data_IF_042219980433
#
_entry.id   IF_042219980433
#
_cell.length_a   1.000
_cell.length_b   1.000
_cell.length_c   1.000
_cell.angle_alpha   90.00
_cell.angle_beta   90.00
_cell.angle_gamma   90.00
#
_symmetry.space_group_name_H-M   'P 1'
#
loop_
_entity.id
_entity.type
_entity.pdbx_description
1 polymer ?
#
# COMPACT_ATOMS: atom_id res chain seq x y z
N UNK A 1 -15.98 8.48 4.98
CA UNK A 1 -15.00 7.83 4.22
C UNK A 1 -14.26 6.44 5.04
N UNK A 2 -14.22 5.53 4.39
CA UNK A 2 -13.24 4.79 4.76
C UNK A 2 -11.83 4.49 3.78
N UNK A 3 -11.07 4.24 4.84
CA UNK A 3 -9.65 4.19 4.58
C UNK A 3 -9.46 2.78 4.46
N UNK A 4 -8.37 1.94 3.07
CA UNK A 4 -8.06 0.36 3.25
C UNK A 4 -6.50 0.65 2.90
N UNK A 5 -5.43 -0.26 3.32
CA UNK A 5 -4.28 -0.02 2.86
C UNK A 5 -4.18 -1.68 2.56
N UNK A 6 -3.67 -1.97 1.00
CA UNK A 6 -3.25 -3.30 0.25
C UNK A 6 -2.11 -2.66 0.22
N UNK A 7 -1.62 -4.20 0.54
CA UNK A 7 0.37 -4.54 -0.20
C UNK A 7 0.76 -5.07 -1.54
N UNK A 8 1.22 -4.87 -2.58
CA UNK A 8 1.64 -5.59 -3.33
C UNK A 8 2.76 -6.51 -3.35
N UNK A 9 2.96 -7.35 -3.45
CA UNK A 9 4.28 -8.30 -3.28
C UNK A 9 4.68 -9.27 -4.05
N UNK A 10 6.18 -9.21 -4.88
CA UNK A 10 6.62 -10.36 -5.10
C UNK A 10 6.95 -11.46 -4.23
N UNK A 11 7.35 -11.43 -3.19
CA UNK A 11 7.65 -12.25 -2.68
C UNK A 11 9.66 -12.29 -3.02
N UNK A 12 9.73 -13.78 -2.95
CA UNK A 12 11.28 -13.49 -3.31
C UNK A 12 11.21 -14.33 -5.10
N UNK A 13 10.38 -13.08 -5.47
CA UNK A 13 10.04 -13.69 -7.05
C UNK A 13 11.14 -13.01 -7.91
N UNK A 14 11.28 -13.88 -9.27
CA UNK A 14 12.38 -13.32 -9.93
C UNK A 14 11.90 -12.57 -10.46
N UNK A 15 12.36 -11.80 -11.98
CA UNK A 15 12.59 -10.04 -12.35
C UNK A 15 10.86 -10.25 -13.43
N UNK A 16 10.42 -11.53 -13.56
CA UNK A 16 9.51 -11.93 -14.21
C UNK A 16 8.17 -11.45 -13.21
N UNK A 17 8.43 -11.87 -12.06
CA UNK A 17 7.14 -11.13 -11.01
C UNK A 17 7.66 -10.00 -10.78
N UNK A 18 8.92 -9.10 -10.29
CA UNK A 18 8.26 -7.94 -10.50
C UNK A 18 8.03 -7.32 -11.45
N UNK A 19 7.99 -7.42 -12.62
CA UNK A 19 7.49 -6.73 -13.90
C UNK A 19 5.71 -7.08 -13.67
N UNK A 20 5.57 -8.44 -13.60
CA UNK A 20 4.12 -8.67 -13.23
C UNK A 20 3.77 -7.59 -12.13
N UNK A 21 4.04 -7.69 -11.02
CA UNK A 21 3.81 -6.44 -9.77
C UNK A 21 3.66 -5.04 -10.50
N UNK A 22 4.65 -4.53 -11.38
CA UNK A 22 4.46 -3.58 -12.00
C UNK A 22 3.25 -3.05 -12.73
N UNK A 23 3.18 -4.42 -13.53
CA UNK A 23 1.92 -4.18 -14.38
C UNK A 23 0.62 -4.32 -13.81
N UNK A 24 0.59 -4.73 -12.61
CA UNK A 24 -0.79 -5.37 -11.73
C UNK A 24 -0.99 -3.94 -10.67
N UNK A 25 0.23 -3.25 -10.71
CA UNK A 25 -0.03 -1.83 -9.66
C UNK A 25 -1.30 -1.13 -10.58
N UNK A 26 -0.32 -0.85 -11.85
CA UNK A 26 -1.05 0.06 -13.04
C UNK A 26 -2.53 -0.51 -13.26
N UNK A 27 -2.87 -1.61 -13.49
CA UNK A 27 -3.91 -2.26 -13.49
C UNK A 27 -5.04 -2.29 -12.31
N UNK A 28 -4.23 -2.11 -11.13
CA UNK A 28 -5.27 -2.23 -9.71
C UNK A 28 -5.64 -0.42 -10.18
N UNK A 29 -4.66 0.60 -9.88
CA UNK A 29 -4.87 2.03 -9.47
C UNK A 29 -6.22 2.50 -10.74
N UNK A 30 -5.78 1.89 -12.21
CA UNK A 30 -6.91 2.00 -13.27
C UNK A 30 -8.12 1.48 -12.89
N UNK A 31 -8.67 0.36 -12.32
CA UNK A 31 -9.48 -0.32 -11.76
C UNK A 31 -10.64 0.24 -10.49
N UNK A 32 -9.49 1.18 -9.72
CA UNK A 32 -9.66 2.00 -8.86
C UNK A 32 -10.11 3.09 -9.27
N UNK A 33 -10.01 3.66 -10.29
CA UNK A 33 -10.63 4.87 -10.58
C UNK A 33 -11.51 4.59 -11.43
N UNK A 34 -11.50 3.85 -12.29
CA UNK A 34 -12.82 3.55 -12.84
C UNK A 34 -14.51 3.44 -11.81
N UNK A 35 -13.98 2.73 -10.14
CA UNK A 35 -14.72 2.54 -9.30
C UNK A 35 -14.78 4.22 -8.91
N UNK A 36 -14.41 5.59 -9.00
CA UNK A 36 -14.39 6.29 -8.21
C UNK A 36 -13.76 7.03 -6.90
N UNK A 37 -13.27 5.88 -6.52
CA UNK A 37 -12.23 5.55 -5.54
C UNK A 37 -11.08 6.16 -5.54
N UNK A 38 -10.03 6.73 -4.48
CA UNK A 38 -9.28 7.62 -4.20
C UNK A 38 -8.15 6.67 -4.40
N UNK A 39 -7.11 6.05 -4.78
CA UNK A 39 -5.98 5.38 -4.63
C UNK A 39 -4.39 6.17 -4.73
N UNK A 40 -3.41 6.30 -3.93
CA UNK A 40 -2.64 6.58 -3.38
C UNK A 40 -1.36 5.79 -3.27
N UNK A 41 -0.15 5.60 -3.91
CA UNK A 41 0.91 4.63 -3.28
C UNK A 41 2.09 5.37 -2.38
N UNK A 42 1.63 4.75 -1.03
CA UNK A 42 2.52 5.92 -0.08
C UNK A 42 4.29 5.09 -0.04
N UNK A 43 4.35 3.70 -0.87
CA UNK A 43 5.52 2.95 -0.72
C UNK A 43 5.82 2.09 -1.55
N UNK A 44 7.08 2.53 -2.47
CA UNK A 44 7.56 1.95 -4.00
C UNK A 44 8.52 1.16 -3.50
N UNK A 45 8.79 -0.20 -3.46
CA UNK A 45 10.37 -0.56 -3.68
C UNK A 45 10.42 -1.24 -5.20
N UNK A 46 11.65 -0.12 -5.76
CA UNK A 46 11.56 -0.59 -7.36
C UNK A 46 12.60 -1.56 -7.83
N UNK A 47 11.89 -2.43 -8.53
CA UNK A 47 13.40 -3.54 -9.33
C UNK A 47 14.07 -3.31 -9.65
N UNK A 48 15.60 -3.76 -9.93
CA UNK A 48 16.39 -3.32 -11.04
C UNK A 48 16.03 -3.19 -12.13
N UNK A 49 15.20 -3.30 -13.16
CA UNK A 49 14.61 -3.34 -14.32
C UNK A 49 13.75 -2.47 -14.23
N UNK A 50 13.68 -1.39 -15.58
CA UNK A 50 12.51 -0.31 -15.95
C UNK A 50 11.14 -0.91 -16.00
N UNK A 51 10.19 -0.65 -15.02
CA UNK A 51 8.87 -0.97 -15.00
C UNK A 51 8.41 -2.14 -13.57
N UNK A 52 10.10 -2.72 -13.29
CA UNK A 52 9.85 -3.92 -11.99
C UNK A 52 9.73 -3.15 -11.12
N UNK A 53 9.11 -3.72 -9.56
CA UNK A 53 9.00 -3.35 -8.58
C UNK A 53 9.24 -4.80 -7.86
N UNK A 54 9.57 -4.63 -6.57
CA UNK A 54 9.42 -5.92 -5.46
C UNK A 54 8.18 -5.75 -4.94
N UNK A 55 7.95 -4.43 -4.29
CA UNK A 55 6.67 -4.60 -3.61
C UNK A 55 6.32 -2.77 -4.00
N UNK A 56 4.50 -2.60 -3.34
CA UNK A 56 3.83 -1.52 -3.29
C UNK A 56 3.05 -1.71 -2.27
N UNK A 57 3.03 -0.67 -1.45
CA UNK A 57 1.64 -0.07 -0.77
C UNK A 57 0.77 1.13 -1.36
N UNK A 58 -0.40 0.76 -0.95
CA UNK A 58 -1.45 1.17 -1.43
C UNK A 58 -2.71 1.81 -0.72
N UNK A 59 -2.70 3.17 -0.26
CA UNK A 59 -3.48 3.17 0.79
C UNK A 59 -4.94 3.59 -0.18
N UNK A 60 -5.97 3.60 -0.29
CA UNK A 60 -7.60 3.18 -0.78
C UNK A 60 -8.24 4.47 0.02
N UNK A 61 -9.00 5.55 -0.42
CA UNK A 61 -9.89 6.10 0.32
C UNK A 61 -11.56 6.17 -0.81
N UNK A 62 -12.35 5.71 0.43
CA UNK A 62 -13.38 6.01 -0.63
C UNK A 62 -14.66 5.43 0.36
N UNK A 63 -16.18 4.67 -0.27
CA UNK A 63 -17.46 4.09 0.05
C UNK A 63 -17.13 2.89 -0.63
N UNK A 64 -17.48 1.69 -0.06
CA UNK A 64 -17.46 0.18 -0.51
C UNK A 64 -16.21 -0.17 -1.22
N UNK A 65 -14.78 -0.10 -0.73
CA UNK A 65 -13.60 -0.03 -0.76
C UNK A 65 -13.53 -1.41 -0.66
N UNK A 66 -14.56 -2.59 0.88
CA UNK A 66 -14.11 -3.96 0.21
C UNK A 66 -14.15 -4.49 -1.10
N UNK A 67 -15.81 -3.90 -1.22
CA UNK A 67 -15.95 -4.81 -2.88
C UNK A 67 -15.23 -5.00 -3.54
N UNK A 68 -15.07 -3.39 -3.43
CA UNK A 68 -13.99 -3.16 -4.98
C UNK A 68 -12.51 -3.97 -5.17
N UNK A 69 -11.94 -4.26 -3.93
CA UNK A 69 -10.97 -4.56 -3.73
C UNK A 69 -10.48 -6.34 -3.50
N UNK A 70 -11.85 -6.68 -3.12
CA UNK A 70 -12.06 -8.16 -3.01
C UNK A 70 -11.38 -9.07 -4.25
N UNK A 71 -12.05 -8.52 -5.27
CA UNK A 71 -11.61 -9.29 -6.55
C UNK A 71 -9.98 -8.85 -6.80
N UNK A 72 -9.24 -8.73 -5.69
CA UNK A 72 -7.55 -8.43 -6.37
C UNK A 72 -6.83 -9.11 -5.10
N UNK A 73 -7.47 -8.90 -3.76
CA UNK A 73 -6.65 -9.83 -3.03
C UNK A 73 -6.32 -11.16 -2.95
N UNK A 74 -5.14 -11.66 -2.48
CA UNK A 74 -5.04 -13.09 -2.87
C UNK A 74 -3.80 -12.54 -3.93
N UNK A 75 -3.75 -14.22 -4.78
CA UNK A 75 -2.41 -14.45 -5.47
C UNK A 75 -3.10 -14.14 -6.89
N UNK A 76 -2.04 -13.43 -7.41
CA UNK A 76 -2.42 -12.82 -9.14
C UNK A 76 -1.53 -13.80 -9.47
N UNK A 77 -1.77 -14.03 -11.07
CA UNK A 77 -1.33 -15.13 -11.94
C UNK A 77 -0.92 -14.45 -13.12
N UNK A 78 0.42 -14.33 -13.82
CA UNK A 78 0.67 -14.23 -14.96
C UNK A 78 1.25 -14.86 -15.80
N UNK A 79 0.57 -15.28 -17.15
CA UNK A 79 0.98 -16.24 -17.33
C UNK A 79 1.58 -15.68 -19.14
N UNK A 80 2.97 -16.11 -18.91
CA UNK A 80 3.82 -15.49 -20.64
C UNK A 80 5.34 -16.25 -20.39
N UNK A 81 5.82 -15.92 -21.55
CA UNK A 81 7.29 -16.19 -21.62
C UNK A 81 8.01 -15.18 -20.77
N UNK A 82 9.27 -15.91 -20.21
CA UNK A 82 10.01 -14.94 -19.92
C UNK A 82 10.83 -13.94 -20.83
N UNK A 83 10.38 -12.53 -20.78
CA UNK A 83 11.19 -11.64 -21.72
C UNK A 83 12.53 -11.22 -21.05
N UNK A 84 12.82 -11.54 -20.15
CA UNK A 84 14.30 -11.60 -20.08
C UNK A 84 15.34 -13.17 -19.66
N UNK A 85 14.94 -14.41 -19.98
CA UNK A 85 15.22 -15.81 -20.34
C UNK A 85 14.54 -16.61 -21.41
N UNK A 86 15.47 -16.16 -22.74
CA UNK A 86 14.26 -16.76 -24.03
C UNK A 86 14.34 -18.06 -23.78
N UNK A 87 15.07 -18.62 -23.21
CA UNK A 87 14.88 -20.15 -22.79
C UNK A 87 14.40 -21.15 -21.95
N UNK A 88 14.00 -19.93 -20.96
CA UNK A 88 12.86 -19.96 -19.81
C UNK A 88 11.58 -20.89 -20.29
N UNK A 89 11.38 -22.31 -19.69
CA UNK A 89 10.57 -23.67 -20.03
C UNK A 89 9.55 -22.58 -18.68
N UNK A 90 9.39 -21.71 -17.52
CA UNK A 90 8.20 -21.33 -16.72
C UNK A 90 7.76 -20.31 -17.43
N UNK A 91 6.38 -20.48 -17.59
CA UNK A 91 5.70 -19.41 -18.00
C UNK A 91 4.87 -18.81 -16.74
N UNK A 92 4.60 -18.93 -15.73
CA UNK A 92 3.90 -19.06 -14.66
C UNK A 92 4.27 -17.85 -13.73
N UNK A 93 3.65 -16.31 -13.53
CA UNK A 93 4.44 -15.64 -12.59
C UNK A 93 3.79 -15.13 -11.49
N UNK A 94 3.69 -15.29 -10.22
CA UNK A 94 2.71 -15.08 -9.10
C UNK A 94 3.07 -13.69 -8.43
N UNK A 95 1.91 -13.24 -7.92
CA UNK A 95 2.45 -11.77 -7.27
C UNK A 95 1.22 -12.05 -6.01
N UNK A 96 1.73 -11.49 -4.95
CA UNK A 96 0.54 -11.55 -3.88
C UNK A 96 0.22 -10.08 -3.47
N UNK A 97 -0.76 -10.00 -3.38
CA UNK A 97 -1.48 -8.67 -2.87
C UNK A 97 -2.67 -9.12 -1.86
N UNK A 98 -2.58 -8.57 -0.40
CA UNK A 98 -2.92 -8.39 1.09
C UNK A 98 -3.27 -7.41 1.35
N UNK A 99 -4.53 -7.29 2.43
CA UNK A 99 -4.92 -5.76 3.21
C UNK A 99 -3.73 -6.00 4.22
N UNK A 100 -3.61 -4.57 4.05
CA UNK A 100 -3.22 -4.49 5.46
C UNK A 100 -3.99 -3.78 6.83
N UNK A 101 -4.10 -4.28 8.07
CA UNK A 101 -4.80 -3.57 8.87
C UNK A 101 -4.31 -2.59 9.35
N UNK A 102 -5.03 -1.54 9.19
CA UNK A 102 -4.45 -0.31 9.76
C UNK A 102 -4.28 0.10 11.41
N UNK A 103 -5.20 -1.02 12.53
CA UNK A 103 -5.56 -0.76 13.78
C UNK A 103 -4.45 -0.73 14.06
N UNK A 104 -3.01 -0.98 13.92
CA UNK A 104 -1.56 -0.46 14.47
C UNK A 104 -1.55 1.00 14.32
N UNK A 105 -1.87 1.64 13.48
CA UNK A 105 -1.53 3.02 13.14
C UNK A 105 -2.41 3.65 14.02
N UNK A 106 -2.80 4.67 14.74
CA UNK A 106 -3.30 5.06 15.58
C UNK A 106 -3.77 6.61 15.09
N UNK A 107 -4.48 7.46 14.22
CA UNK A 107 -4.59 8.39 14.00
C UNK A 107 -4.25 9.40 15.36
N UNK A 108 -3.36 10.61 14.33
CA UNK A 108 -2.86 11.65 15.57
C UNK A 108 -4.11 12.54 16.11
N UNK A 109 -4.03 12.51 17.56
CA UNK A 109 -5.17 13.60 17.62
C UNK A 109 -4.52 15.29 18.51
N UNK A 110 -5.11 15.79 17.95
CA UNK A 110 -4.25 17.58 18.33
C UNK A 110 -4.60 17.63 19.33
N UNK A 111 -5.19 17.08 20.57
CA UNK A 111 -5.53 17.21 21.81
C UNK A 111 -4.29 16.68 23.18
N UNK A 112 -3.79 15.72 21.96
CA UNK A 112 -2.02 14.73 22.66
C UNK A 112 -1.53 16.15 22.39
N UNK A 113 -1.26 17.05 21.52
CA UNK A 113 -0.34 17.88 21.45
C UNK A 113 -0.10 18.89 22.39
N UNK A 114 1.33 19.00 23.52
CA UNK A 114 1.54 19.83 24.46
C UNK A 114 2.07 20.87 23.79
N UNK A 115 2.05 22.21 24.34
CA UNK A 115 2.84 23.59 23.57
C UNK A 115 3.40 23.85 24.88
N UNK A 116 4.49 23.93 24.79
CA UNK A 116 4.95 24.83 25.78
C UNK A 116 5.62 26.06 25.60
N UNK A 117 5.44 27.39 25.84
CA UNK A 117 6.11 28.56 25.50
C UNK A 117 7.48 28.39 26.42
N UNK A 118 8.75 28.92 25.35
CA UNK A 118 10.35 29.00 25.76
C UNK A 118 10.89 30.17 24.96
N UNK A 119 12.31 30.66 25.82
CA UNK A 119 12.49 31.13 25.10
C UNK A 119 13.54 31.37 23.91
N UNK A 120 13.78 31.99 23.27
CA UNK A 120 14.19 31.93 21.42
C UNK A 120 15.92 31.75 22.15
N UNK A 121 16.38 31.12 21.15
CA UNK A 121 17.52 30.99 21.37
C UNK A 121 18.33 31.93 20.22
N UNK A 122 19.04 32.48 20.45
CA UNK A 122 20.04 33.46 19.41
C UNK A 122 21.15 34.59 19.88
N UNK A 123 21.96 35.51 19.38
CA UNK A 123 22.49 36.56 19.58
C UNK A 123 21.22 37.32 20.51
N UNK A 124 21.74 37.60 21.94
CA UNK A 124 20.80 38.30 22.54
C UNK A 124 20.55 39.54 22.10
N UNK A 125 19.70 40.29 22.38
CA UNK A 125 19.39 41.49 23.31
C UNK A 125 18.16 41.60 24.51
N UNK A 126 18.32 42.79 24.78
CA UNK A 126 17.32 42.66 26.22
C UNK A 126 15.41 42.30 25.64
N UNK A 127 15.24 41.82 24.82
CA UNK A 127 13.91 41.71 24.56
C UNK A 127 14.38 39.90 24.34
N UNK A 128 15.07 39.48 23.49
CA UNK A 128 15.23 37.99 23.73
C UNK A 128 15.00 37.25 24.46
N UNK A 129 15.59 38.08 26.11
CA UNK A 129 15.94 37.23 27.29
C UNK A 129 14.49 37.41 28.65
N UNK A 130 13.68 38.08 27.65
CA UNK A 130 12.36 38.81 28.77
C UNK A 130 11.27 38.15 28.32
N UNK A 131 11.34 37.68 26.42
CA UNK A 131 9.95 37.54 26.24
C UNK A 131 10.24 35.74 25.47
N UNK A 132 9.04 34.87 25.92
CA UNK A 132 9.10 33.53 25.99
C UNK A 132 7.83 33.58 24.29
N UNK A 133 8.75 33.69 22.88
CA UNK A 133 8.01 34.16 21.96
C UNK A 133 8.27 32.48 21.36
N UNK A 134 9.25 31.45 21.71
CA UNK A 134 9.20 30.39 21.27
C UNK A 134 8.54 29.13 21.55
N UNK A 135 7.98 28.23 20.84
CA UNK A 135 7.06 27.48 20.91
C UNK A 135 7.74 26.30 21.00
N UNK A 136 8.11 24.88 21.75
CA UNK A 136 7.99 23.57 21.47
C UNK A 136 6.25 23.19 21.63
N UNK A 137 6.43 22.08 20.41
CA UNK A 137 4.71 21.28 20.72
C UNK A 137 5.71 19.59 20.58
N UNK A 138 5.19 19.25 21.75
CA UNK A 138 5.37 17.76 21.67
C UNK A 138 4.27 16.79 22.01
N UNK A 139 3.99 16.01 21.09
CA UNK A 139 3.54 14.63 20.52
C UNK A 139 3.25 14.07 22.13
N UNK A 140 2.29 13.84 23.25
CA UNK A 140 2.85 12.93 23.87
C UNK A 140 2.91 11.27 23.60
N UNK A 141 1.89 10.69 23.22
CA UNK A 141 2.11 9.09 22.76
C UNK A 141 3.16 9.34 22.27
N UNK A 142 3.71 9.63 20.66
CA UNK A 142 5.00 9.30 20.61
C UNK A 142 6.36 9.74 20.79
N UNK A 143 5.99 10.70 21.93
CA UNK A 143 7.51 11.74 21.76
C UNK A 143 7.97 12.67 20.99
N UNK A 144 6.97 12.82 19.56
CA UNK A 144 7.69 13.62 18.58
C UNK A 144 7.83 15.49 19.01
N UNK A 145 8.85 15.54 18.57
CA UNK A 145 8.77 17.35 19.39
C UNK A 145 9.34 18.14 17.87
N UNK A 146 8.97 19.03 18.16
CA UNK A 146 9.19 20.34 17.34
C UNK A 146 9.73 21.71 17.79
N UNK A 147 10.53 22.27 17.25
CA UNK A 147 10.85 23.59 18.44
C UNK A 147 10.46 24.58 17.09
N UNK A 148 10.05 25.90 17.44
CA UNK A 148 9.71 27.20 16.48
C UNK A 148 10.50 28.43 17.00
N UNK A 149 11.03 28.97 16.56
CA UNK A 149 11.55 30.39 16.75
C UNK A 149 11.31 31.49 16.08
N UNK A 150 10.59 31.30 14.95
CA UNK A 150 11.10 31.96 13.24
C UNK A 150 10.73 33.33 13.27
N UNK A 151 9.49 33.55 13.98
CA UNK A 151 8.36 34.70 14.26
C UNK A 151 8.57 35.63 16.23
N UNK A 152 8.47 36.79 15.99
CA UNK A 152 8.41 37.39 17.38
C UNK A 152 7.18 37.49 18.24
N UNK A 153 5.99 36.80 17.11
CA UNK A 153 4.91 36.33 17.86
C UNK A 153 4.61 34.70 18.40
N UNK A 154 4.49 34.61 19.44
CA UNK A 154 4.01 33.21 19.90
C UNK A 154 3.27 33.03 19.20
N UNK A 155 1.88 33.19 19.20
CA UNK A 155 0.98 33.06 18.38
C UNK A 155 0.99 32.18 16.92
N UNK A 156 2.10 33.10 16.09
CA UNK A 156 2.45 32.85 15.45
C UNK A 156 3.33 31.36 15.07
N UNK A 157 4.24 31.43 15.89
CA UNK A 157 5.13 30.28 16.49
C UNK A 157 4.30 29.12 16.82
N UNK A 158 3.11 29.31 17.23
CA UNK A 158 2.32 28.34 17.76
C UNK A 158 1.75 27.58 16.51
N UNK A 159 1.15 28.15 15.44
CA UNK A 159 0.80 27.67 14.27
C UNK A 159 1.37 27.65 13.94
N UNK A 160 2.46 27.49 13.45
CA UNK A 160 3.68 27.11 12.62
C UNK A 160 4.09 25.62 12.96
N UNK A 161 4.32 25.39 14.83
CA UNK A 161 4.60 24.27 15.48
C UNK A 161 3.66 23.14 15.01
N UNK A 162 2.11 23.20 14.92
CA UNK A 162 1.27 22.90 14.68
C UNK A 162 0.91 22.35 13.34
N UNK A 163 1.39 22.98 12.53
CA UNK A 163 1.97 22.60 10.94
C UNK A 163 3.11 21.60 10.74
N UNK A 164 4.11 22.01 11.13
CA UNK A 164 5.23 20.99 11.39
C UNK A 164 4.78 20.16 12.39
N UNK A 165 4.46 19.58 13.86
CA UNK A 165 4.58 18.70 14.08
C UNK A 165 3.51 17.35 13.46
N UNK A 166 2.46 18.57 12.67
CA UNK A 166 1.48 17.19 12.14
C UNK A 166 2.05 16.27 10.74
N UNK A 167 3.12 17.21 10.13
CA UNK A 167 3.95 17.02 9.17
C UNK A 167 4.50 15.80 9.38
N UNK A 168 5.24 15.95 10.50
CA UNK A 168 6.80 15.22 11.60
C UNK A 168 5.65 14.26 12.06
N UNK A 169 4.23 13.64 12.54
CA UNK A 169 3.62 12.71 13.02
C UNK A 169 3.16 12.00 11.88
N UNK A 170 2.97 12.32 10.36
CA UNK A 170 2.45 11.73 9.18
C UNK A 170 3.35 11.44 8.54
N UNK A 171 4.54 12.14 8.53
CA UNK A 171 5.90 10.94 7.96
C UNK A 171 6.10 10.34 9.20
N UNK A 172 6.21 9.68 10.36
CA UNK A 172 7.13 9.10 11.19
C UNK A 172 5.33 7.64 11.14
N UNK A 173 3.81 8.13 11.11
CA UNK A 173 3.12 6.97 10.30
C UNK A 173 3.35 6.52 9.19
N UNK A 174 3.55 7.27 8.18
CA UNK A 174 4.03 6.32 6.77
C UNK A 174 5.47 5.61 7.15
N UNK A 175 6.07 5.74 8.00
CA UNK A 175 7.50 4.68 8.37
C UNK A 175 7.17 3.52 9.16
N UNK A 176 6.12 4.04 10.35
CA UNK A 176 5.63 2.19 11.06
C UNK A 176 4.90 1.99 10.07
N UNK A 177 3.82 2.05 9.23
CA UNK A 177 2.98 1.60 8.66
C UNK A 177 4.08 0.45 7.61
N UNK A 178 5.19 1.64 7.12
CA UNK A 178 5.81 0.53 5.79
C UNK A 178 6.74 -0.53 6.96
N UNK A 179 7.21 -0.39 7.90
CA UNK A 179 7.57 -1.05 9.02
C UNK A 179 6.54 -2.33 9.14
N UNK A 180 5.59 -2.00 9.40
CA UNK A 180 4.61 -3.16 9.72
C UNK A 180 4.29 -3.90 8.53
N UNK A 181 4.21 -3.66 7.83
CA UNK A 181 3.96 -4.17 6.06
C UNK A 181 5.56 -5.30 5.97
N UNK A 182 6.22 -4.69 6.12
CA UNK A 182 7.39 -5.25 5.99
C UNK A 182 7.75 -6.57 7.18
N UNK A 183 7.53 -5.78 8.00
CA UNK A 183 6.91 -7.59 9.50
C UNK A 183 6.07 -8.56 8.95
N UNK A 184 5.02 -7.99 8.57
CA UNK A 184 4.21 -8.95 8.07
C UNK A 184 4.35 -9.86 7.38
N UNK A 185 5.02 -9.05 6.01
CA UNK A 185 5.31 -9.73 4.63
C UNK A 185 6.46 -10.76 4.92
N UNK A 186 7.07 -10.96 6.09
CA UNK A 186 8.28 -11.56 6.53
C UNK A 186 7.50 -12.73 6.70
N UNK A 187 6.20 -12.95 7.48
CA UNK A 187 5.65 -13.95 8.20
C UNK A 187 4.87 -14.65 6.86
N UNK A 188 4.05 -14.07 6.21
CA UNK A 188 3.35 -14.15 4.91
C UNK A 188 4.69 -14.76 3.89
N UNK A 189 5.42 -15.32 4.08
CA UNK A 189 6.47 -16.20 2.97
C UNK A 189 6.00 -17.33 1.62
N UNK A 190 4.71 -17.65 2.10
CA UNK A 190 4.23 -18.48 1.03
C UNK A 190 3.05 -17.85 0.56
N UNK A 191 3.23 -17.48 -0.78
CA UNK A 191 2.35 -17.36 -1.71
C UNK A 191 2.05 -18.28 -2.06
N UNK A 192 0.46 -18.40 -1.85
CA UNK A 192 -0.76 -20.07 -2.44
C UNK A 192 -0.25 -20.04 -4.04
N UNK A 193 0.31 -20.88 -4.43
CA UNK A 193 0.93 -20.87 -6.30
C UNK A 193 -0.77 -21.64 -6.96
N UNK A 194 -1.84 -22.07 -6.28
CA UNK A 194 -2.54 -23.24 -6.25
C UNK A 194 -3.92 -22.53 -7.14
N UNK A 195 -4.26 -21.60 -6.36
CA UNK A 195 -5.43 -20.95 -6.62
C UNK A 195 -5.23 -18.90 -6.65
N UNK A 196 -5.26 -18.99 -8.05
CA UNK A 196 -5.01 -17.65 -8.46
C UNK A 196 -6.24 -16.92 -8.45
N UNK A 197 -6.58 -15.61 -7.81
CA UNK A 197 -8.04 -15.41 -8.11
C UNK A 197 -8.42 -14.55 -9.01
N UNK A 198 -6.81 -13.78 -9.75
CA UNK A 198 -7.09 -13.45 -11.35
C UNK A 198 -5.81 -13.91 -12.17
N UNK A 199 -6.09 -14.25 -13.30
CA UNK A 199 -5.02 -14.37 -14.07
C UNK A 199 -4.89 -13.46 -15.34
N UNK A 200 -3.83 -12.76 -15.54
CA UNK A 200 -3.39 -12.35 -16.46
C UNK A 200 -2.34 -12.86 -17.96
N UNK A 201 -2.84 -13.13 -18.82
CA UNK A 201 -2.39 -13.58 -20.29
C UNK A 201 -1.00 -12.31 -21.33
N UNK A 202 -0.26 -12.52 -21.59
CA UNK A 202 0.54 -11.86 -23.10
C UNK A 202 1.34 -10.82 -22.40
N UNK A 203 1.96 -10.13 -23.05
CA UNK A 203 2.48 -8.65 -22.44
C UNK A 203 1.84 -7.66 -22.33
N UNK A 204 0.33 -7.69 -23.30
CA UNK A 204 -0.58 -6.78 -22.91
C UNK A 204 -1.23 -6.73 -21.61
N UNK A 205 -0.75 -8.00 -20.79
CA UNK A 205 -1.52 -7.70 -19.61
C UNK A 205 -3.07 -7.92 -19.65
N UNK A 206 -3.12 -8.68 -20.76
CA UNK A 206 -4.86 -8.51 -20.81
C UNK A 206 -5.74 -9.47 -19.80
N UNK A 207 -6.51 -9.79 -19.18
CA UNK A 207 -7.71 -10.68 -18.06
C UNK A 207 -7.70 -11.98 -19.23
N UNK A 208 -7.29 -12.94 -18.50
CA UNK A 208 -8.00 -14.02 -18.46
C UNK A 208 -9.69 -14.48 -18.43
N UNK A 209 -9.75 -14.40 -19.64
CA UNK A 209 -11.55 -14.82 -19.27
C UNK A 209 -11.64 -16.00 -18.71
N UNK A 210 -12.55 -16.50 -17.74
CA UNK A 210 -12.85 -17.56 -17.03
C UNK A 210 -13.30 -18.07 -18.13
N UNK A 211 -12.28 -19.41 -18.49
CA UNK A 211 -12.88 -20.46 -19.06
C UNK A 211 -14.44 -20.88 -18.55
N UNK A 212 -15.50 -20.76 -19.79
CA UNK A 212 -16.71 -22.16 -19.40
C UNK A 212 -16.14 -23.46 -18.95
N UNK A 213 -15.19 -23.73 -18.75
CA UNK A 213 -14.85 -25.03 -18.28
C UNK A 213 -15.83 -25.78 -17.51
N UNK A 214 -16.41 -25.07 -16.51
CA UNK A 214 -17.50 -25.65 -15.57
C UNK A 214 -18.39 -25.74 -16.59
N UNK A 215 -18.76 -24.84 -17.11
CA UNK A 215 -20.21 -25.58 -17.84
C UNK A 215 -20.05 -26.69 -18.82
N UNK A 216 -18.75 -26.28 -19.63
CA UNK A 216 -18.51 -27.76 -20.12
C UNK A 216 -18.27 -29.12 -19.56
N UNK A 217 -17.28 -29.21 -18.48
CA UNK A 217 -17.44 -30.56 -17.46
C UNK A 217 -18.82 -30.25 -16.78
N UNK A 218 -19.41 -29.78 -16.81
CA UNK A 218 -20.97 -30.64 -15.74
C UNK A 218 -21.99 -30.61 -17.25
N UNK A 219 -21.59 -30.15 -18.62
CA UNK A 219 -22.19 -30.96 -19.51
C UNK A 219 -21.86 -32.18 -19.85
N UNK A 220 -20.54 -32.17 -19.99
CA UNK A 220 -19.86 -33.50 -19.99
C UNK A 220 -20.24 -34.49 -19.06
N UNK A 221 -20.08 -34.35 -17.72
CA UNK A 221 -20.97 -35.36 -16.80
C UNK A 221 -22.17 -34.74 -16.75
N UNK A 222 -23.03 -34.61 -17.22
CA UNK A 222 -24.39 -34.59 -17.26
C UNK A 222 -24.52 -35.78 -18.69
N UNK A 223 -23.61 -35.62 -19.26
CA UNK A 223 -24.13 -36.66 -20.82
C UNK A 223 -23.46 -38.17 -20.42
N UNK A 224 -22.41 -38.05 -19.68
CA UNK A 224 -21.67 -39.37 -18.88
C UNK A 224 -22.86 -40.16 -18.12
N UNK A 225 -23.52 -39.37 -16.80
CA UNK A 225 -24.57 -39.61 -16.05
C UNK A 225 -25.98 -40.19 -17.16
N UNK A 226 -26.48 -39.89 -18.59
CA UNK A 226 -27.56 -39.76 -18.80
C UNK A 226 -27.02 -41.23 -19.68
N UNK A 227 -26.10 -41.31 -20.25
CA UNK A 227 -25.61 -42.90 -20.57
C UNK A 227 -25.84 -43.67 -19.64
N UNK A 228 -25.29 -43.78 -18.44
CA UNK A 228 -25.26 -44.65 -17.44
C UNK A 228 -26.64 -45.03 -16.95
N UNK A 229 -27.81 -44.23 -17.28
CA UNK A 229 -28.88 -44.56 -17.14
C UNK A 229 -30.18 -45.33 -17.90
N UNK A 230 -29.10 -45.27 -18.89
CA UNK A 230 -29.37 -45.60 -20.70
C UNK A 230 -29.31 -47.22 -20.53
N UNK A 231 -28.30 -47.26 -19.87
CA UNK A 231 -28.20 -49.02 -20.06
C UNK A 231 -28.85 -49.97 -18.74
#
# INVERSE_FOLDING_TARGET
METKIIHITTAKGPLECQLAAGKILGALLADLRQKGLQAEVIDRTAGPESGTILSATIQINGIAIQTAIQSWLGTIQWIQKSPYRPNHGRKNWFVGIFEVNPAEITGWNENEIVYQSVRSSGSGGQHVNKVSSAVRAIHTPSGTMVFVQESRSQLQNKKIARERIREKLEKVQSERLVAVVNQTWSQHHELERGNPVRTFTGMDFKPKKAEKTFKKQRNKLKQELKRDLEL
#
